data_IF_979322512021
#
_entry.id   IF_979322512021
#
_cell.length_a   1.000
_cell.length_b   1.000
_cell.length_c   1.000
_cell.angle_alpha   90.00
_cell.angle_beta   90.00
_cell.angle_gamma   90.00
#
_symmetry.space_group_name_H-M   'P 1'
#
loop_
_entity.id
_entity.type
_entity.pdbx_description
1 polymer ?
#
# COMPACT_ATOMS: atom_id res chain seq x y z
N UNK A 1 10.14 -4.22 21.73
CA UNK A 1 10.10 -5.33 20.31
C UNK A 1 9.09 -3.46 19.41
N UNK A 2 8.54 -3.21 20.29
CA UNK A 2 8.08 -1.85 19.50
C UNK A 2 8.52 -0.67 19.37
N UNK A 3 9.58 -0.51 20.49
CA UNK A 3 10.57 0.89 20.36
C UNK A 3 11.78 0.52 19.36
N UNK A 4 12.29 -0.51 18.78
CA UNK A 4 12.75 -0.94 17.80
C UNK A 4 12.55 -0.84 16.80
N UNK A 5 11.08 -1.67 16.31
CA UNK A 5 10.17 -0.79 15.01
C UNK A 5 10.28 0.10 14.87
N UNK A 6 9.58 1.78 15.95
CA UNK A 6 9.26 2.79 15.77
C UNK A 6 11.24 3.33 15.40
N UNK A 7 12.10 3.08 15.87
CA UNK A 7 13.33 3.58 16.12
C UNK A 7 13.87 3.24 14.28
N UNK A 8 13.52 1.79 13.50
CA UNK A 8 13.86 2.04 12.42
C UNK A 8 12.63 2.29 11.18
N UNK A 9 11.59 2.67 12.14
CA UNK A 9 10.64 3.52 10.79
C UNK A 9 10.81 5.01 10.68
N UNK A 10 11.57 5.51 11.87
CA UNK A 10 12.67 6.89 12.00
C UNK A 10 13.43 6.84 11.56
N UNK A 11 14.12 6.29 11.38
CA UNK A 11 15.31 5.99 10.38
C UNK A 11 15.40 5.33 9.25
N UNK A 12 15.29 6.86 8.46
CA UNK A 12 15.14 6.80 6.83
C UNK A 12 15.73 7.92 6.47
N UNK A 13 17.03 7.42 5.88
CA UNK A 13 18.17 8.25 5.74
C UNK A 13 18.10 8.17 4.10
N UNK A 14 17.89 7.65 3.50
CA UNK A 14 16.84 7.77 2.12
C UNK A 14 15.94 8.57 1.43
N UNK A 15 15.22 8.60 2.87
CA UNK A 15 13.81 9.52 2.36
C UNK A 15 12.67 8.59 1.52
N UNK A 16 13.11 7.38 1.62
CA UNK A 16 12.02 6.08 1.38
C UNK A 16 10.43 6.75 1.84
N UNK A 17 9.57 6.44 0.65
CA UNK A 17 8.05 6.85 0.86
C UNK A 17 7.20 5.70 2.11
N UNK A 18 7.98 4.62 1.67
CA UNK A 18 7.74 3.68 2.18
C UNK A 18 8.52 2.21 2.78
N UNK A 19 8.95 2.07 3.71
CA UNK A 19 9.85 0.88 4.25
C UNK A 19 9.33 0.02 4.46
N UNK A 20 10.35 -0.92 4.18
CA UNK A 20 9.94 -2.36 4.60
C UNK A 20 9.60 -3.09 6.07
N UNK A 21 8.34 -3.87 5.61
CA UNK A 21 8.06 -4.29 6.84
C UNK A 21 8.95 -5.04 8.00
N UNK A 22 9.21 -4.83 9.20
CA UNK A 22 9.94 -5.35 9.77
C UNK A 22 9.40 -7.09 10.07
N UNK A 23 8.06 -6.87 10.66
CA UNK A 23 7.80 -8.52 10.16
C UNK A 23 7.10 -8.88 9.24
N UNK A 24 7.03 -10.21 8.23
CA UNK A 24 6.58 -10.32 6.89
C UNK A 24 7.29 -9.78 5.89
N UNK A 25 6.06 -9.67 4.69
CA UNK A 25 6.40 -8.91 3.72
C UNK A 25 5.59 -7.73 3.35
N UNK A 26 6.36 -7.07 2.44
CA UNK A 26 5.40 -5.83 2.19
C UNK A 26 5.91 -4.41 2.32
N UNK A 27 5.65 -3.39 2.74
CA UNK A 27 5.90 -2.23 3.10
C UNK A 27 4.77 -1.60 3.95
N UNK A 28 5.13 -0.46 4.74
CA UNK A 28 4.69 0.41 5.34
C UNK A 28 5.19 2.14 5.15
N UNK A 29 4.25 3.13 4.75
CA UNK A 29 4.71 4.27 4.62
C UNK A 29 5.25 4.86 6.34
N UNK A 30 6.43 5.47 5.27
CA UNK A 30 7.22 6.25 6.62
C UNK A 30 7.55 7.56 6.57
N UNK A 31 6.96 8.47 5.46
CA UNK A 31 6.84 9.80 5.09
C UNK A 31 4.95 9.90 5.09
N UNK A 32 4.66 11.18 4.58
CA UNK A 32 3.18 11.70 4.57
C UNK A 32 3.01 12.18 2.86
N UNK A 33 4.25 11.51 2.11
CA UNK A 33 3.40 11.48 0.96
C UNK A 33 3.27 9.63 0.79
N UNK A 34 4.20 8.68 1.59
CA UNK A 34 3.66 7.57 1.21
C UNK A 34 1.99 7.24 2.12
N UNK A 35 1.77 8.13 2.63
CA UNK A 35 0.31 8.00 3.54
C UNK A 35 -0.55 8.99 2.17
N UNK A 36 -0.42 10.01 1.89
CA UNK A 36 -0.92 10.55 1.08
C UNK A 36 -1.52 9.33 -0.46
N UNK A 37 -0.43 8.69 -0.50
CA UNK A 37 -0.37 7.82 -1.90
C UNK A 37 -1.25 6.47 -1.48
N UNK A 38 -1.40 6.14 0.15
CA UNK A 38 -2.07 5.11 0.26
C UNK A 38 -3.33 5.78 0.98
N UNK A 39 -3.34 7.51 0.90
CA UNK A 39 -5.07 7.82 0.90
C UNK A 39 -5.83 7.99 -0.31
N UNK A 40 -5.02 8.62 -1.28
CA UNK A 40 -5.66 8.30 -2.29
C UNK A 40 -5.92 6.90 -3.20
N UNK A 41 -5.46 6.04 -2.85
CA UNK A 41 -5.80 4.65 -3.68
C UNK A 41 -6.37 4.30 -2.79
N UNK A 42 -6.83 4.56 -1.43
CA UNK A 42 -8.36 4.29 -0.70
C UNK A 42 -9.10 4.96 -1.27
N UNK A 43 -9.21 6.42 -0.93
CA UNK A 43 -10.73 7.16 -1.76
C UNK A 43 -10.79 6.81 -3.29
N UNK A 44 -10.25 6.08 -3.99
CA UNK A 44 -10.24 5.48 -5.46
C UNK A 44 -11.06 4.48 -5.48
N UNK A 45 -10.48 3.57 -4.50
CA UNK A 45 -11.18 2.17 -4.06
C UNK A 45 -12.74 2.18 -3.52
N UNK A 46 -12.99 3.06 -2.60
CA UNK A 46 -14.01 3.21 -1.97
C UNK A 46 -15.02 3.82 -3.09
N UNK A 47 -14.39 4.87 -3.80
CA UNK A 47 -14.99 5.22 -5.17
C UNK A 47 -15.84 4.48 -5.67
N UNK A 48 -14.86 3.58 -6.33
CA UNK A 48 -15.51 2.31 -7.38
C UNK A 48 -16.46 1.44 -6.50
N UNK A 49 -16.22 1.33 -5.45
CA UNK A 49 -17.03 0.18 -4.14
C UNK A 49 -18.31 1.13 -4.39
N UNK A 50 -18.40 1.97 -4.21
CA UNK A 50 -19.95 2.97 -4.02
C UNK A 50 -20.35 2.99 -5.71
N UNK A 51 -19.81 2.80 -6.74
CA UNK A 51 -20.61 2.26 -8.43
C UNK A 51 -21.04 1.06 -7.90
N UNK A 52 -20.87 0.67 -7.04
CA UNK A 52 -21.99 -1.05 -7.24
C UNK A 52 -23.30 -0.87 -6.50
N UNK A 53 -24.10 -0.96 -7.88
CA UNK A 53 -25.63 -1.27 -7.73
C UNK A 53 -26.26 -2.89 -7.14
N UNK A 54 -26.91 -3.06 -6.26
CA UNK A 54 -27.56 -4.44 -5.68
C UNK A 54 -28.07 -5.05 -6.92
N UNK A 55 -28.44 -4.14 -8.09
CA UNK A 55 -29.06 -4.58 -9.31
C UNK A 55 -27.73 -4.81 -10.63
N UNK A 56 -26.95 -4.60 -10.53
CA UNK A 56 -25.64 -4.57 -11.04
C UNK A 56 -25.44 -6.06 -12.14
N UNK A 57 -25.73 -6.32 -13.05
CA UNK A 57 -25.35 -7.45 -13.71
C UNK A 57 -23.40 -8.09 -13.59
N UNK A 58 -23.48 -9.43 -13.13
CA UNK A 58 -22.05 -9.35 -13.02
C UNK A 58 -21.11 -9.07 -13.55
N UNK A 59 -21.27 -9.19 -14.98
CA UNK A 59 -20.39 -8.47 -16.19
C UNK A 59 -19.99 -6.97 -15.75
N UNK A 60 -20.90 -6.00 -15.23
CA UNK A 60 -20.80 -4.85 -15.45
C UNK A 60 -19.65 -4.69 -13.62
N UNK A 61 -20.00 -5.45 -12.68
CA UNK A 61 -18.97 -5.61 -11.61
C UNK A 61 -17.91 -5.33 -12.04
N UNK A 62 -17.46 -6.58 -12.71
CA UNK A 62 -16.30 -7.16 -13.06
C UNK A 62 -15.32 -5.57 -13.83
N UNK A 63 -16.34 -4.82 -14.54
CA UNK A 63 -15.73 -3.75 -15.47
C UNK A 63 -15.29 -2.59 -14.66
N UNK A 64 -16.33 -2.20 -13.56
CA UNK A 64 -16.59 -0.97 -13.15
C UNK A 64 -15.96 -1.18 -11.55
N UNK A 65 -15.61 -2.54 -10.79
CA UNK A 65 -14.89 -2.57 -9.79
C UNK A 65 -14.00 -3.46 -9.69
N UNK A 66 -14.12 -4.88 -10.04
CA UNK A 66 -12.55 -6.00 -10.21
C UNK A 66 -11.62 -4.91 -11.18
N UNK A 67 -12.01 -4.45 -11.94
CA UNK A 67 -11.05 -4.19 -12.69
C UNK A 67 -10.10 -2.56 -12.64
N UNK A 68 -11.06 -2.04 -12.26
CA UNK A 68 -10.01 -0.90 -11.54
C UNK A 68 -8.99 -1.12 -10.70
N UNK A 69 -9.91 -2.09 -9.46
CA UNK A 69 -9.29 -2.29 -8.17
C UNK A 69 -8.00 -2.71 -8.40
N UNK A 70 -7.89 -3.69 -8.98
CA UNK A 70 -6.31 -4.71 -9.46
C UNK A 70 -5.78 -3.72 -10.49
N UNK A 71 -6.03 -2.85 -11.42
CA UNK A 71 -5.69 -1.68 -12.08
C UNK A 71 -4.66 -0.52 -10.81
N UNK A 72 -5.71 -0.18 -9.99
CA UNK A 72 -4.97 1.21 -8.51
C UNK A 72 -3.79 -0.03 -7.99
N UNK A 73 -4.55 -1.32 -7.46
CA UNK A 73 -3.58 -2.21 -6.98
C UNK A 73 -2.17 -2.34 -7.27
N UNK A 74 -2.36 -2.52 -8.61
CA UNK A 74 -0.77 -2.76 -9.43
C UNK A 74 -0.13 -1.53 -9.35
N UNK A 75 -0.96 -0.50 -9.28
CA UNK A 75 -0.62 0.93 -9.52
C UNK A 75 0.39 1.32 -7.76
N UNK A 76 -0.23 1.08 -7.10
CA UNK A 76 -0.15 1.37 -5.85
C UNK A 76 0.84 0.55 -5.83
N UNK A 77 0.98 -0.76 -5.66
CA UNK A 77 2.58 -1.88 -5.74
C UNK A 77 3.15 -1.18 -6.70
N UNK A 78 3.47 -0.41 -8.05
CA UNK A 78 4.55 -0.27 -8.76
C UNK A 78 5.25 1.02 -8.24
N UNK A 79 4.41 2.13 -7.18
CA UNK A 79 4.69 3.08 -6.55
C UNK A 79 5.44 2.61 -5.20
N UNK A 80 5.14 1.83 -4.59
CA UNK A 80 6.25 0.70 -3.42
C UNK A 80 7.16 0.60 -3.80
N UNK A 81 7.11 -0.15 -5.43
CA UNK A 81 8.67 -0.85 -5.60
C UNK A 81 9.54 0.37 -5.88
N UNK A 82 9.31 1.59 -6.36
CA UNK A 82 9.82 2.72 -7.12
C UNK A 82 10.25 3.49 -5.88
N UNK A 83 9.30 3.54 -5.11
CA UNK A 83 9.66 4.75 -3.74
C UNK A 83 9.69 4.44 -2.68
N UNK A 84 9.94 2.95 -2.43
CA UNK A 84 10.30 2.48 -1.04
C UNK A 84 11.54 1.66 -1.01
N UNK A 85 11.77 0.76 0.06
CA UNK A 85 12.66 -0.31 0.54
C UNK A 85 12.24 -1.24 -0.89
N UNK A 86 13.69 -1.98 -0.87
CA UNK A 86 12.90 -3.46 -1.51
C UNK A 86 12.35 -4.57 -0.32
N UNK A 87 10.93 -4.67 -0.74
CA UNK A 87 10.41 -5.71 -0.21
C UNK A 87 11.38 -6.82 0.10
N UNK A 88 11.53 -7.43 1.55
CA UNK A 88 12.45 -8.45 2.06
C UNK A 88 11.30 -9.33 3.26
N UNK A 89 10.82 -10.40 2.82
CA UNK A 89 11.07 -11.44 4.25
C UNK A 89 11.65 -11.04 5.79
N UNK A 90 10.94 -10.54 6.57
CA UNK A 90 11.58 -10.28 7.81
C UNK A 90 10.87 -10.87 9.05
N UNK A 91 11.62 -10.98 9.88
CA UNK A 91 10.74 -11.40 11.41
C UNK A 91 11.57 -11.22 12.28
N UNK A 92 12.16 -9.42 12.30
CA UNK A 92 12.32 -8.68 13.13
C UNK A 92 13.50 -8.18 12.64
N UNK A 93 14.06 -7.10 13.86
CA UNK A 93 15.56 -6.15 13.70
C UNK A 93 16.54 -7.08 13.56
N UNK A 94 17.23 -7.00 12.26
CA UNK A 94 18.65 -7.63 12.50
C UNK A 94 19.67 -7.04 13.60
N UNK A 95 19.77 -8.21 14.44
CA UNK A 95 20.45 -8.33 15.70
C UNK A 95 21.79 -6.93 15.81
#
# INVERSE_FOLDING_TARGET
MFKRYVSYLKDNPSKYWFKAKLYGWGWTPATWQGWLVLAIWLVLVLFFAFAIDEHSPTREIVLTFILPLVLLTVTLIRICYKTGEKPRWQWGPKD
#
